data_IF_911311366321
#
_entry.id   IF_911311366321
#
_cell.length_a   1.000
_cell.length_b   1.000
_cell.length_c   1.000
_cell.angle_alpha   90.00
_cell.angle_beta   90.00
_cell.angle_gamma   90.00
#
_symmetry.space_group_name_H-M   'P 1'
#
loop_
_entity.id
_entity.type
_entity.pdbx_description
1 polymer ?
#
# COMPACT_ATOMS: atom_id res chain seq x y z
N UNK A 1 13.64 7.37 -22.17
CA UNK A 1 14.16 7.47 -21.03
C UNK A 1 15.07 6.05 -20.41
N UNK A 2 16.20 5.73 -19.58
CA UNK A 2 16.59 4.46 -19.27
C UNK A 2 15.76 4.23 -18.33
N UNK A 3 15.87 2.58 -18.98
CA UNK A 3 14.87 1.80 -17.89
C UNK A 3 15.61 2.03 -16.28
N UNK A 4 14.45 1.75 -15.38
CA UNK A 4 14.61 1.21 -13.91
C UNK A 4 15.71 0.45 -13.90
N UNK A 5 16.67 0.31 -13.23
CA UNK A 5 17.44 -0.75 -12.18
C UNK A 5 16.65 -0.77 -10.86
N UNK A 6 15.61 -1.84 -10.02
CA UNK A 6 15.76 -2.21 -8.44
C UNK A 6 16.84 -2.14 -8.12
N UNK A 7 16.22 -2.51 -6.94
CA UNK A 7 17.48 -2.64 -5.36
C UNK A 7 17.94 -4.29 -5.68
N UNK A 8 17.11 -4.66 -6.13
CA UNK A 8 16.86 -6.10 -6.42
C UNK A 8 17.91 -6.38 -7.63
N UNK A 9 17.81 -5.56 -9.33
CA UNK A 9 18.52 -5.27 -9.92
C UNK A 9 20.03 -5.27 -9.92
N UNK A 10 19.94 -4.32 -9.26
CA UNK A 10 21.72 -3.50 -8.93
C UNK A 10 22.42 -4.42 -8.05
N UNK A 11 21.68 -5.41 -6.71
CA UNK A 11 22.55 -6.41 -6.31
C UNK A 11 22.71 -7.48 -7.06
N UNK A 12 22.28 -7.87 -8.19
CA UNK A 12 22.17 -9.10 -9.30
C UNK A 12 23.19 -8.61 -9.62
N UNK A 13 23.47 -7.63 -10.13
CA UNK A 13 24.80 -6.98 -11.24
C UNK A 13 25.74 -6.78 -10.29
N UNK A 14 25.96 -6.31 -9.35
CA UNK A 14 27.30 -6.13 -8.33
C UNK A 14 28.11 -7.13 -7.60
N UNK A 15 28.48 -7.71 -8.57
CA UNK A 15 29.47 -9.11 -7.82
C UNK A 15 29.87 -8.50 -6.11
N UNK A 16 30.87 -7.48 -6.70
CA UNK A 16 31.47 -7.31 -5.22
C UNK A 16 30.96 -6.63 -4.02
N UNK A 17 29.37 -5.97 -4.39
CA UNK A 17 28.50 -5.69 -3.68
C UNK A 17 28.04 -7.20 -3.00
N UNK A 18 27.68 -8.23 -3.74
CA UNK A 18 27.05 -9.78 -2.93
C UNK A 18 28.16 -10.02 -1.94
N UNK A 19 29.91 -9.82 -2.51
CA UNK A 19 30.80 -10.47 -1.57
C UNK A 19 30.65 -9.69 -0.52
N UNK A 20 30.36 -8.79 -0.32
CA UNK A 20 30.18 -7.67 1.32
C UNK A 20 29.27 -8.44 2.58
N UNK A 21 28.20 -9.51 1.89
CA UNK A 21 27.00 -10.14 2.61
C UNK A 21 27.85 -11.05 3.17
N UNK A 22 28.23 -11.56 4.22
CA UNK A 22 28.89 -12.76 4.38
C UNK A 22 27.94 -13.43 5.25
N UNK A 23 28.30 -14.45 5.35
CA UNK A 23 27.24 -15.53 6.78
C UNK A 23 26.05 -15.45 5.85
N UNK A 24 24.37 -16.05 6.83
CA UNK A 24 23.70 -16.52 6.37
C UNK A 24 22.75 -15.26 6.39
N UNK A 25 21.81 -15.57 5.10
CA UNK A 25 20.93 -14.35 4.38
C UNK A 25 19.52 -15.21 5.09
N UNK A 26 18.54 -14.41 4.82
CA UNK A 26 17.22 -14.16 5.14
C UNK A 26 16.67 -13.00 4.02
N UNK A 27 15.28 -13.22 3.24
CA UNK A 27 14.45 -12.69 2.50
C UNK A 27 13.15 -12.61 2.88
N UNK A 28 12.53 -11.39 3.22
CA UNK A 28 11.21 -10.94 3.19
C UNK A 28 10.96 -10.42 1.58
N UNK A 29 9.93 -10.85 1.65
CA UNK A 29 9.41 -11.03 0.07
C UNK A 29 7.71 -11.42 -0.20
N UNK A 30 7.49 -10.70 -1.43
CA UNK A 30 6.42 -11.89 -1.97
C UNK A 30 6.50 -11.62 -3.49
N UNK A 31 5.09 -12.28 -4.11
CA UNK A 31 4.74 -12.25 -5.54
C UNK A 31 5.54 -11.12 -6.56
N UNK A 32 5.55 -9.96 -5.93
CA UNK A 32 5.63 -9.06 -6.69
C UNK A 32 7.34 -8.89 -6.60
N UNK A 33 8.10 -9.41 -6.09
CA UNK A 33 9.81 -9.18 -5.73
C UNK A 33 10.27 -9.86 -6.26
N UNK A 34 10.16 -9.09 -8.12
CA UNK A 34 10.63 -10.00 -9.18
C UNK A 34 11.80 -8.81 -9.45
N UNK A 35 12.89 -9.60 -10.56
CA UNK A 35 14.03 -8.40 -11.21
C UNK A 35 13.22 -7.54 -12.48
N UNK A 36 14.39 -7.20 -13.31
CA UNK A 36 13.89 -6.99 -14.82
C UNK A 36 13.79 -8.08 -16.11
N UNK A 37 13.62 -9.20 -15.62
CA UNK A 37 13.81 -10.24 -16.43
C UNK A 37 12.89 -11.34 -15.36
N UNK A 38 11.75 -10.85 -15.09
CA UNK A 38 10.83 -11.68 -14.68
C UNK A 38 10.85 -13.17 -13.06
N UNK A 39 12.31 -13.12 -12.83
CA UNK A 39 13.02 -13.86 -12.00
C UNK A 39 12.69 -13.56 -10.50
N UNK A 40 11.88 -14.23 -10.11
CA UNK A 40 11.73 -14.12 -8.18
C UNK A 40 13.11 -13.35 -7.56
N UNK A 41 12.60 -12.95 -6.84
CA UNK A 41 13.83 -12.43 -5.89
C UNK A 41 14.44 -13.47 -5.01
N UNK A 42 13.83 -14.26 -4.44
CA UNK A 42 14.19 -16.02 -3.69
C UNK A 42 14.89 -16.65 -4.91
N UNK A 43 14.85 -17.09 -6.25
CA UNK A 43 15.41 -17.58 -7.01
C UNK A 43 16.80 -16.71 -7.19
N UNK A 44 16.88 -15.99 -7.64
CA UNK A 44 18.17 -15.26 -7.57
C UNK A 44 19.31 -15.06 -6.50
N UNK A 45 18.37 -14.82 -5.07
CA UNK A 45 19.28 -15.43 -3.42
C UNK A 45 19.68 -17.05 -3.42
N UNK A 46 18.95 -17.67 -4.17
CA UNK A 46 19.51 -19.22 -4.30
C UNK A 46 20.43 -19.30 -5.02
N UNK A 47 20.60 -18.67 -5.82
CA UNK A 47 21.99 -18.37 -6.90
C UNK A 47 23.17 -17.51 -6.16
N UNK A 48 22.71 -16.36 -6.18
CA UNK A 48 23.99 -15.50 -5.32
C UNK A 48 24.29 -16.25 -4.16
N UNK A 49 23.67 -16.71 -3.40
CA UNK A 49 24.11 -16.88 -1.92
C UNK A 49 23.99 -18.29 -1.85
N UNK A 50 24.18 -18.92 -2.75
CA UNK A 50 23.77 -20.65 -2.31
C UNK A 50 22.93 -21.13 -0.81
N UNK A 51 24.15 -21.65 -0.44
CA UNK A 51 23.38 -22.77 1.04
C UNK A 51 23.51 -21.33 2.25
N UNK A 52 23.74 -20.46 1.90
CA UNK A 52 23.57 -19.19 2.72
C UNK A 52 22.03 -18.81 2.75
N UNK A 53 21.23 -18.78 1.92
CA UNK A 53 20.33 -18.54 1.81
C UNK A 53 19.20 -19.05 2.96
N UNK A 54 19.00 -19.12 4.07
CA UNK A 54 18.73 -19.85 4.81
C UNK A 54 17.18 -20.19 5.47
N UNK A 55 16.33 -18.83 5.15
CA UNK A 55 15.44 -18.82 5.59
C UNK A 55 14.27 -17.54 4.70
N UNK A 56 13.06 -17.60 4.32
CA UNK A 56 12.03 -16.65 3.93
C UNK A 56 11.18 -16.19 4.91
N UNK A 57 10.58 -14.57 4.37
CA UNK A 57 9.76 -14.27 4.94
C UNK A 57 8.28 -13.24 4.13
N UNK A 58 6.96 -14.12 4.33
CA UNK A 58 6.17 -13.24 3.89
C UNK A 58 5.32 -12.03 4.59
N UNK A 59 4.70 -11.13 4.05
CA UNK A 59 4.45 -10.10 5.05
C UNK A 59 2.61 -10.73 4.53
N UNK A 60 1.75 -9.41 4.88
CA UNK A 60 0.18 -9.91 4.18
C UNK A 60 -0.10 -10.42 3.27
N UNK A 61 -0.89 -10.86 2.93
CA UNK A 61 -1.00 -12.16 1.49
C UNK A 61 -0.03 -13.04 1.06
N UNK A 62 0.90 -12.95 2.35
CA UNK A 62 1.79 -14.41 2.08
C UNK A 62 2.89 -13.93 1.06
N UNK A 63 4.05 -15.11 1.45
CA UNK A 63 5.25 -15.09 0.23
C UNK A 63 4.80 -15.25 -1.61
N UNK A 64 3.32 -16.05 -1.09
CA UNK A 64 2.98 -16.68 -2.52
C UNK A 64 1.92 -15.64 -3.28
N UNK A 65 1.38 -14.21 -2.12
CA UNK A 65 0.15 -13.82 -2.64
C UNK A 65 -1.05 -14.14 -3.15
N UNK A 66 -1.00 -15.34 -2.23
CA UNK A 66 -2.32 -15.89 -2.40
C UNK A 66 -3.67 -16.19 -1.77
N UNK A 67 -3.60 -15.45 -0.16
CA UNK A 67 -3.99 -15.33 0.56
C UNK A 67 -4.75 -13.57 0.18
N UNK A 68 -6.36 -13.76 0.24
CA UNK A 68 -7.22 -12.55 0.07
C UNK A 68 -7.55 -11.71 1.11
N UNK A 69 -7.65 -10.27 1.10
CA UNK A 69 -7.93 -9.46 1.82
C UNK A 69 -9.08 -9.63 2.98
N UNK A 70 -8.74 -8.56 4.00
CA UNK A 70 -9.67 -9.09 5.12
C UNK A 70 -9.11 -9.94 5.91
N UNK A 71 -8.14 -9.58 6.92
CA UNK A 71 -7.23 -10.36 8.15
C UNK A 71 -7.19 -11.88 7.49
N UNK A 72 -6.91 -12.26 6.48
CA UNK A 72 -6.64 -14.14 6.10
C UNK A 72 -5.23 -14.00 6.84
N UNK A 73 -4.60 -15.21 7.49
CA UNK A 73 -3.88 -15.04 8.23
C UNK A 73 -3.36 -16.59 7.03
N UNK A 74 -1.52 -16.40 7.19
CA UNK A 74 -1.10 -17.06 6.67
C UNK A 74 0.09 -18.50 7.13
N UNK A 75 -0.22 -19.54 7.02
CA UNK A 75 0.73 -20.51 7.92
C UNK A 75 2.26 -20.15 7.50
N UNK A 76 3.20 -20.47 8.47
CA UNK A 76 4.24 -21.07 8.33
C UNK A 76 4.65 -22.38 7.68
N UNK A 77 5.51 -22.42 6.31
CA UNK A 77 6.05 -23.89 5.85
C UNK A 77 7.30 -23.88 5.55
N UNK A 78 7.43 -25.16 5.19
CA UNK A 78 9.07 -25.44 4.28
C UNK A 78 9.02 -25.13 2.78
N UNK A 79 8.89 -24.43 2.05
CA UNK A 79 9.17 -24.67 0.81
C UNK A 79 9.79 -25.64 -0.22
N UNK A 80 8.91 -25.92 -1.05
CA UNK A 80 9.03 -27.26 -1.36
C UNK A 80 10.28 -27.48 -2.70
N UNK A 81 10.55 -26.41 -3.61
CA UNK A 81 11.70 -26.43 -4.14
C UNK A 81 12.89 -25.22 -3.27
N UNK A 82 12.64 -24.26 -2.59
CA UNK A 82 13.83 -23.88 -2.05
C UNK A 82 14.38 -24.76 -0.33
N UNK A 83 13.84 -25.40 0.06
CA UNK A 83 13.84 -26.80 1.37
C UNK A 83 14.60 -25.66 2.35
N UNK A 84 14.07 -24.69 2.62
CA UNK A 84 14.47 -23.59 3.65
C UNK A 84 12.69 -23.03 4.04
N UNK A 85 12.62 -23.20 6.05
CA UNK A 85 11.63 -22.06 6.29
C UNK A 85 10.99 -21.12 5.50
N UNK A 86 9.86 -20.84 5.41
CA UNK A 86 8.92 -19.67 5.28
C UNK A 86 8.02 -19.76 5.99
N UNK A 87 8.41 -17.67 6.97
CA UNK A 87 7.50 -17.07 8.07
C UNK A 87 6.46 -16.22 7.49
N UNK A 88 5.45 -16.19 8.19
CA UNK A 88 4.62 -15.53 7.62
C UNK A 88 4.58 -13.80 8.86
N UNK A 89 4.59 -12.92 8.60
CA UNK A 89 4.59 -11.62 9.32
C UNK A 89 2.81 -11.41 9.34
N UNK A 90 2.11 -12.30 9.00
CA UNK A 90 0.99 -12.12 9.16
C UNK A 90 -0.36 -12.89 9.53
N UNK A 91 0.53 -13.88 10.36
CA UNK A 91 -0.50 -15.40 11.07
C UNK A 91 -0.59 -14.97 12.65
N UNK A 92 -0.13 -15.15 13.22
CA UNK A 92 -0.20 -15.16 15.30
C UNK A 92 0.56 -13.92 15.32
N UNK A 93 1.58 -13.76 14.38
CA UNK A 93 3.02 -12.27 14.50
C UNK A 93 2.56 -11.42 13.58
N UNK A 94 3.11 -10.03 13.90
CA UNK A 94 3.23 -9.25 12.71
C UNK A 94 4.82 -8.95 13.25
N UNK A 95 5.49 -9.13 13.51
CA UNK A 95 6.64 -9.01 13.92
C UNK A 95 7.54 -10.65 14.25
N UNK A 96 8.60 -10.47 13.52
CA UNK A 96 9.50 -12.47 13.31
C UNK A 96 9.98 -12.08 15.14
N UNK A 97 9.51 -13.19 15.54
CA UNK A 97 10.18 -14.01 16.75
C UNK A 97 11.80 -13.97 16.91
N UNK A 98 11.92 -14.02 18.18
CA UNK A 98 13.64 -14.50 18.09
C UNK A 98 14.30 -15.93 17.49
N UNK A 99 13.69 -16.69 17.69
CA UNK A 99 13.70 -17.70 16.65
C UNK A 99 13.76 -17.60 15.40
N UNK A 100 12.74 -16.85 15.10
CA UNK A 100 12.47 -17.06 13.35
C UNK A 100 13.79 -16.05 12.82
N UNK A 101 14.42 -15.36 13.94
CA UNK A 101 15.93 -14.41 13.57
C UNK A 101 16.76 -15.39 13.64
N UNK A 102 17.16 -16.06 14.09
CA UNK A 102 18.56 -17.24 14.74
C UNK A 102 19.17 -17.54 13.45
N UNK A 103 20.20 -17.40 13.73
CA UNK A 103 21.26 -17.48 12.57
C UNK A 103 21.17 -16.93 11.41
N UNK A 104 20.75 -15.65 11.65
CA UNK A 104 20.61 -14.78 10.20
C UNK A 104 21.70 -13.61 10.80
N UNK A 105 22.81 -13.16 9.46
CA UNK A 105 23.56 -12.17 9.30
C UNK A 105 23.15 -10.86 8.60
N UNK A 106 22.33 -11.18 7.51
CA UNK A 106 21.65 -9.99 6.53
C UNK A 106 20.35 -10.29 6.33
N UNK A 107 19.28 -9.14 6.79
CA UNK A 107 18.16 -9.98 5.90
C UNK A 107 17.48 -8.51 5.78
N UNK A 108 17.43 -9.07 3.91
CA UNK A 108 17.01 -8.57 2.55
C UNK A 108 15.03 -8.17 2.63
N UNK A 109 15.20 -6.68 2.93
CA UNK A 109 13.74 -6.79 2.71
C UNK A 109 13.57 -6.10 0.84
N UNK A 110 12.37 -6.93 0.21
CA UNK A 110 12.44 -6.38 -1.28
C UNK A 110 11.04 -6.52 -1.25
N UNK A 111 10.18 -5.72 -0.86
CA UNK A 111 8.54 -5.51 -1.21
C UNK A 111 8.57 -4.53 -2.60
N UNK A 112 7.50 -4.78 -3.50
CA UNK A 112 6.59 -3.37 -4.15
C UNK A 112 5.63 -2.77 -3.73
N UNK A 113 5.72 -2.04 -2.67
CA UNK A 113 4.63 -0.84 -2.22
C UNK A 113 3.74 -0.23 -3.47
N UNK A 114 2.84 0.10 -2.65
CA UNK A 114 2.25 1.40 -3.65
C UNK A 114 2.41 2.61 -3.29
N UNK A 115 2.57 3.59 -2.45
CA UNK A 115 3.03 4.42 -2.15
C UNK A 115 1.64 5.07 -1.74
N UNK A 116 0.77 4.14 -0.96
CA UNK A 116 -0.36 4.48 -0.14
C UNK A 116 0.23 4.54 1.41
N UNK A 117 -0.39 4.78 2.83
CA UNK A 117 -0.59 4.93 4.01
C UNK A 117 -1.37 3.51 4.74
N UNK A 118 -2.19 2.91 3.76
CA UNK A 118 -2.91 1.82 4.25
C UNK A 118 -1.90 0.35 3.64
N UNK A 119 -1.45 0.58 2.77
CA UNK A 119 -0.70 -0.40 2.37
C UNK A 119 0.32 -1.16 3.13
N UNK A 120 0.07 -2.16 3.81
CA UNK A 120 0.77 -2.59 5.10
C UNK A 120 2.33 -2.94 5.10
N UNK A 121 2.63 -2.86 3.77
CA UNK A 121 4.52 -3.56 3.50
C UNK A 121 5.24 -2.76 4.21
N UNK A 122 5.36 -1.07 4.22
CA UNK A 122 5.99 -0.86 5.06
C UNK A 122 6.02 -0.46 6.51
N UNK A 123 4.93 -0.94 6.89
CA UNK A 123 4.68 -1.35 8.36
C UNK A 123 5.16 -2.30 8.73
N UNK A 124 5.31 -3.79 7.83
CA UNK A 124 5.89 -4.68 7.87
C UNK A 124 7.81 -4.56 8.18
N UNK A 125 8.33 -3.81 7.69
CA UNK A 125 9.54 -3.16 7.09
C UNK A 125 9.45 -2.38 8.67
N UNK A 126 8.57 -1.36 9.15
CA UNK A 126 9.13 -0.62 10.51
C UNK A 126 9.03 -1.52 11.47
N UNK A 127 8.05 -2.27 11.64
CA UNK A 127 7.66 -3.33 13.09
C UNK A 127 9.58 -4.80 12.82
N UNK A 128 9.79 -4.65 11.72
CA UNK A 128 11.12 -5.25 11.36
C UNK A 128 12.39 -4.55 11.90
N UNK A 129 12.57 -3.38 11.83
CA UNK A 129 13.51 -2.51 11.90
C UNK A 129 13.41 -2.47 13.74
N UNK A 130 12.64 -2.29 14.31
CA UNK A 130 12.31 -2.39 15.51
C UNK A 130 12.43 -3.79 15.87
N UNK A 131 11.95 -4.92 15.71
CA UNK A 131 12.39 -6.17 16.30
C UNK A 131 13.85 -6.19 16.01
N UNK A 132 14.77 -5.63 14.96
CA UNK A 132 16.23 -5.80 14.95
C UNK A 132 16.99 -4.84 15.87
N UNK A 133 16.34 -3.87 16.55
CA UNK A 133 17.53 -3.19 17.14
C UNK A 133 18.50 -4.25 18.25
N UNK A 134 19.60 -3.47 18.69
CA UNK A 134 20.73 -4.29 19.23
C UNK A 134 20.70 -5.75 19.05
N UNK A 135 20.43 -6.30 17.59
CA UNK A 135 20.48 -7.61 17.58
C UNK A 135 21.95 -7.42 16.16
N UNK A 136 22.72 -8.34 16.20
CA UNK A 136 23.93 -8.39 15.17
C UNK A 136 23.23 -8.55 13.96
N UNK A 137 22.11 -8.46 13.22
CA UNK A 137 21.61 -8.21 11.97
C UNK A 137 21.18 -6.99 11.40
N UNK A 138 22.15 -7.20 10.18
CA UNK A 138 22.42 -5.98 8.88
C UNK A 138 20.70 -6.01 8.41
N UNK A 139 20.08 -4.94 8.37
CA UNK A 139 18.51 -4.80 7.83
C UNK A 139 19.02 -4.44 6.16
N UNK A 140 18.57 -4.82 5.30
CA UNK A 140 18.94 -4.19 3.57
C UNK A 140 17.43 -4.32 2.61
N UNK A 141 16.98 -2.66 2.67
CA UNK A 141 16.23 -2.63 1.86
C UNK A 141 16.73 -2.74 0.63
N UNK A 142 16.27 -3.48 -0.44
CA UNK A 142 16.22 -3.47 -1.84
C UNK A 142 15.13 -2.66 -2.34
N UNK A 143 15.20 -1.20 -2.71
CA UNK A 143 14.44 -0.21 -2.99
C UNK A 143 14.11 -0.18 -4.13
N UNK A 144 12.45 -0.26 -4.18
CA UNK A 144 11.45 -0.43 -5.74
C UNK A 144 11.47 1.24 -5.50
N UNK A 145 10.35 1.66 -6.86
CA UNK A 145 9.57 2.50 -6.75
C UNK A 145 8.38 2.64 -6.29
N UNK A 146 7.75 4.08 -6.03
CA UNK A 146 6.32 4.49 -5.62
C UNK A 146 5.87 4.57 -7.09
N UNK A 147 4.88 3.47 -7.25
CA UNK A 147 3.98 3.34 -8.57
C UNK A 147 3.24 4.93 -8.45
N UNK A 148 2.73 5.41 -7.90
CA UNK A 148 1.89 6.63 -7.69
C UNK A 148 2.74 8.17 -7.42
N UNK A 149 4.43 7.94 -7.87
CA UNK A 149 5.48 9.07 -8.15
C UNK A 149 5.69 9.73 -6.63
N UNK A 150 7.30 9.76 -6.48
CA UNK A 150 7.62 10.75 -5.07
C UNK A 150 7.55 12.14 -5.15
N UNK A 151 6.56 12.43 -5.43
CA UNK A 151 6.48 13.76 -6.07
C UNK A 151 5.10 14.54 -5.17
N UNK A 152 4.08 13.96 -5.32
CA UNK A 152 2.88 14.23 -4.96
C UNK A 152 2.51 14.17 -3.54
N UNK A 153 2.51 14.99 -2.96
CA UNK A 153 1.81 14.42 -1.40
C UNK A 153 0.43 14.93 -1.18
N UNK A 154 -0.73 14.09 -0.51
CA UNK A 154 -2.21 14.69 -0.48
C UNK A 154 -2.26 13.17 0.29
N UNK A 155 -3.50 14.05 1.33
CA UNK A 155 -4.63 13.21 2.38
C UNK A 155 -4.10 14.01 3.70
N UNK A 156 -4.66 13.73 4.46
CA UNK A 156 -4.76 14.03 5.92
C UNK A 156 -3.53 13.22 6.30
N UNK A 157 -3.00 13.69 7.32
CA UNK A 157 -1.81 12.91 8.29
C UNK A 157 -2.59 12.16 9.17
N UNK A 158 -2.59 11.17 9.76
CA UNK A 158 -2.45 10.03 10.97
C UNK A 158 -2.15 11.21 11.78
N UNK A 159 -3.63 10.60 12.88
CA UNK A 159 -3.31 11.41 14.37
C UNK A 159 -3.01 10.10 14.87
N UNK A 160 -2.30 10.45 15.96
CA UNK A 160 -1.71 9.35 16.77
C UNK A 160 -2.90 8.42 17.30
N UNK A 161 -4.03 8.70 17.84
CA UNK A 161 -5.21 8.56 18.79
C UNK A 161 -5.88 7.08 17.45
N UNK A 162 -5.60 7.04 16.16
CA UNK A 162 -5.86 6.29 15.15
C UNK A 162 -4.66 5.59 14.54
N UNK A 163 -3.56 4.80 15.54
CA UNK A 163 -2.58 4.40 15.23
C UNK A 163 -3.28 2.97 15.06
N UNK A 164 -2.61 2.20 14.01
CA UNK A 164 -3.17 0.64 13.95
C UNK A 164 -2.03 0.33 12.58
N UNK A 165 -2.39 -1.15 12.49
CA UNK A 165 -1.24 -2.16 11.39
C UNK A 165 -1.53 -1.42 9.97
N UNK A 166 -2.38 -0.52 10.14
CA UNK A 166 -2.88 -0.14 8.47
C UNK A 166 -2.12 1.43 8.74
N UNK A 167 -1.89 2.24 9.66
CA UNK A 167 -1.45 3.31 9.60
C UNK A 167 -0.65 3.42 11.35
N UNK A 168 0.48 3.30 11.09
CA UNK A 168 1.66 3.37 12.08
C UNK A 168 2.44 4.84 12.16
N UNK A 169 2.44 6.08 11.54
CA UNK A 169 3.20 6.78 11.42
C UNK A 169 2.58 7.86 11.02
N UNK A 170 2.47 9.14 11.22
CA UNK A 170 2.21 10.09 11.26
C UNK A 170 2.75 10.72 9.98
N UNK A 171 1.87 9.96 8.77
CA UNK A 171 2.04 10.37 7.40
C UNK A 171 0.88 10.79 6.59
N UNK A 172 1.03 11.10 5.26
CA UNK A 172 -0.35 11.78 4.77
C UNK A 172 -0.66 10.36 3.64
N UNK A 173 -1.94 10.42 3.18
CA UNK A 173 -2.61 9.33 2.76
C UNK A 173 -1.78 8.53 1.26
N UNK A 174 -1.27 9.69 0.90
CA UNK A 174 0.19 9.41 -0.09
C UNK A 174 1.15 10.27 -0.02
N UNK A 175 1.82 9.45 0.20
CA UNK A 175 3.03 9.81 0.98
C UNK A 175 4.93 10.15 0.63
N UNK A 176 4.37 10.16 -1.05
CA UNK A 176 5.37 9.94 -2.06
C UNK A 176 6.83 10.27 -1.53
N UNK A 177 7.11 8.64 -0.96
CA UNK A 177 8.24 8.03 -0.32
C UNK A 177 8.54 6.33 -0.80
N UNK A 178 9.71 6.13 -1.51
CA UNK A 178 9.98 4.61 -1.75
C UNK A 178 10.01 3.98 -0.27
N UNK A 179 10.12 2.59 -0.43
CA UNK A 179 10.03 1.70 1.26
C UNK A 179 11.30 2.04 1.77
N UNK A 180 12.84 2.30 0.84
CA UNK A 180 13.38 2.98 1.52
C UNK A 180 13.57 4.00 2.35
N UNK A 181 13.07 5.34 1.18
CA UNK A 181 12.74 6.48 1.94
C UNK A 181 11.97 6.24 3.49
N UNK A 182 11.13 5.79 3.29
CA UNK A 182 10.32 5.20 4.63
C UNK A 182 11.04 4.39 6.14
N UNK A 183 12.13 3.35 5.44
CA UNK A 183 12.81 2.93 6.26
C UNK A 183 13.50 4.11 7.21
N UNK A 184 14.65 4.86 6.16
CA UNK A 184 15.16 6.25 7.10
C UNK A 184 14.62 7.06 7.85
N UNK A 185 13.36 7.40 7.19
CA UNK A 185 12.56 8.22 7.69
C UNK A 185 11.67 7.80 9.15
N UNK A 186 11.52 6.06 9.48
CA UNK A 186 11.43 5.52 10.44
C UNK A 186 12.54 5.68 11.56
N UNK A 187 13.94 4.74 11.10
CA UNK A 187 15.26 5.35 11.99
C UNK A 187 15.44 6.97 12.25
N UNK A 188 14.94 7.90 11.22
CA UNK A 188 14.98 9.24 11.95
C UNK A 188 14.41 9.79 12.87
N UNK A 189 13.19 9.65 12.75
CA UNK A 189 11.43 10.36 13.51
C UNK A 189 11.15 9.48 14.47
N UNK A 190 10.89 8.11 14.64
CA UNK A 190 9.95 7.34 15.14
C UNK A 190 10.57 6.42 15.92
N UNK A 191 11.92 6.28 15.51
CA UNK A 191 12.63 5.42 16.92
C UNK A 191 13.55 6.10 17.40
N UNK A 192 13.32 5.39 18.94
CA UNK A 192 15.00 6.07 20.03
C UNK A 192 16.22 5.26 19.77
N UNK A 193 16.32 4.05 19.39
CA UNK A 193 17.80 3.27 18.99
C UNK A 193 17.83 2.70 17.18
N UNK A 194 18.18 2.93 16.84
CA UNK A 194 18.64 2.10 15.64
C UNK A 194 18.88 1.06 15.32
N UNK A 195 18.34 0.17 14.33
CA UNK A 195 18.73 -1.37 13.39
C UNK A 195 20.10 -0.76 12.82
N UNK A 196 20.72 -1.84 12.64
CA UNK A 196 21.94 -1.92 11.43
C UNK A 196 21.11 -1.60 10.32
N UNK A 197 20.66 -0.86 9.74
CA UNK A 197 19.85 -1.11 8.21
C UNK A 197 20.92 0.31 7.32
N UNK A 198 20.61 -0.67 5.49
CA UNK A 198 21.16 -0.08 5.01
C UNK A 198 19.92 -0.68 3.50
N UNK A 199 20.43 0.65 2.54
CA UNK A 199 19.32 0.91 1.77
C UNK A 199 20.41 0.80 0.19
N UNK A 200 19.86 -0.32 -0.63
CA UNK A 200 20.59 -0.67 -1.61
C UNK A 200 19.76 0.26 -2.68
N UNK A 201 20.23 1.32 -3.11
CA UNK A 201 19.61 2.47 -4.06
C UNK A 201 19.21 1.83 -5.38
N UNK A 202 17.70 1.80 -5.91
CA UNK A 202 17.45 2.25 -7.37
C UNK A 202 18.64 2.76 -8.01
N UNK A 203 18.45 2.51 -10.02
CA UNK A 203 18.94 3.66 -10.78
C UNK A 203 18.57 3.94 -11.66
N UNK A 204 18.38 4.96 -12.26
CA UNK A 204 17.39 6.05 -13.54
C UNK A 204 16.27 6.07 -12.99
N UNK A 205 15.40 5.45 -11.70
CA UNK A 205 14.18 6.14 -11.30
C UNK A 205 14.47 7.73 -10.82
N UNK A 206 13.53 8.06 -10.70
CA UNK A 206 13.11 9.56 -10.95
C UNK A 206 11.50 10.28 -10.16
N UNK A 207 11.91 10.79 -9.55
CA UNK A 207 10.35 11.01 -8.26
C UNK A 207 9.36 11.64 -8.85
N UNK A 208 9.97 11.89 -10.48
CA UNK A 208 8.36 12.51 -11.34
C UNK A 208 7.80 11.01 -11.91
N UNK A 209 8.33 9.86 -12.08
CA UNK A 209 7.76 8.89 -12.85
C UNK A 209 6.74 8.03 -11.57
N UNK A 210 5.17 7.92 -12.36
CA UNK A 210 4.87 6.68 -12.15
C UNK A 210 5.43 5.84 -12.67
N UNK A 211 4.62 4.52 -12.17
CA UNK A 211 5.23 3.13 -12.53
C UNK A 211 5.52 2.60 -13.90
N UNK A 212 4.30 3.05 -14.99
CA UNK A 212 4.79 3.05 -15.92
C UNK A 212 6.01 3.43 -16.81
N UNK A 213 6.18 4.83 -16.54
CA UNK A 213 7.47 5.51 -16.67
C UNK A 213 8.67 4.42 -16.12
N UNK A 214 8.89 3.53 -15.30
CA UNK A 214 9.90 3.02 -14.75
C UNK A 214 10.24 1.99 -16.39
N UNK A 215 9.69 1.64 -16.67
CA UNK A 215 9.36 0.16 -17.77
C UNK A 215 9.80 -0.98 -17.63
N UNK A 216 9.35 -0.97 -15.81
CA UNK A 216 9.95 -2.47 -15.36
C UNK A 216 8.72 -3.31 -15.28
N UNK A 217 8.31 -4.64 -15.08
CA UNK A 217 7.47 -5.47 -15.29
C UNK A 217 6.49 -5.23 -13.53
N UNK A 218 5.20 -5.67 -13.94
CA UNK A 218 3.97 -5.40 -13.22
C UNK A 218 3.71 -6.88 -12.87
N UNK A 219 3.82 -7.20 -11.59
CA UNK A 219 3.25 -8.53 -11.03
C UNK A 219 2.46 -7.64 -9.42
N UNK A 220 1.18 -7.98 -9.51
CA UNK A 220 0.52 -7.55 -8.99
C UNK A 220 0.98 -7.69 -7.49
N UNK A 221 1.11 -6.79 -6.46
CA UNK A 221 2.07 -6.78 -5.03
C UNK A 221 0.75 -7.68 -4.20
N UNK A 222 -0.74 -7.51 -4.19
CA UNK A 222 -2.27 -8.27 -3.44
C UNK A 222 -3.08 -8.64 -4.55
N UNK A 223 -3.50 -9.55 -4.75
CA UNK A 223 -4.37 -10.44 -5.08
C UNK A 223 -5.31 -9.56 -6.01
N UNK A 224 -6.11 -8.25 -5.39
CA UNK A 224 -7.20 -7.29 -5.58
C UNK A 224 -6.50 -6.22 -6.48
N UNK A 225 -5.13 -6.27 -6.58
CA UNK A 225 -4.21 -4.83 -7.13
C UNK A 225 -3.39 -5.55 -8.60
N UNK A 226 -4.60 -6.06 -9.37
CA UNK A 226 -4.38 -6.69 -11.14
C UNK A 226 -3.08 -5.66 -12.03
N UNK A 227 -3.61 -4.62 -12.05
CA UNK A 227 -2.77 -3.65 -12.78
C UNK A 227 -2.17 -2.39 -12.11
N UNK A 228 -0.60 -1.71 -12.89
CA UNK A 228 -0.04 -0.46 -12.31
C UNK A 228 -1.00 0.57 -12.36
N UNK A 229 -2.20 0.94 -13.03
CA UNK A 229 -3.21 2.10 -13.44
C UNK A 229 -4.09 2.05 -11.62
N UNK A 230 -4.23 0.65 -11.33
CA UNK A 230 -5.50 0.68 -9.90
C UNK A 230 -4.32 1.26 -8.63
N UNK A 231 -2.63 1.37 -9.07
CA UNK A 231 -2.38 1.94 -7.89
C UNK A 231 -2.69 3.22 -7.78
N UNK A 232 -3.22 3.90 -8.56
CA UNK A 232 -3.44 5.40 -8.40
C UNK A 232 -4.99 5.75 -8.07
N UNK A 233 -5.84 4.74 -8.30
CA UNK A 233 -7.21 4.21 -7.91
C UNK A 233 -7.49 4.14 -6.64
N UNK A 234 -6.23 3.58 -5.78
CA UNK A 234 -6.44 2.67 -4.71
C UNK A 234 -6.63 3.87 -3.77
N UNK A 235 -6.09 5.08 -3.29
CA UNK A 235 -5.85 6.47 -2.26
C UNK A 235 -7.39 6.40 -2.51
N UNK A 236 -8.20 6.62 -3.73
CA UNK A 236 -9.48 6.88 -3.74
C UNK A 236 -10.79 5.72 -3.36
N UNK A 237 -10.46 4.62 -3.27
CA UNK A 237 -11.19 3.19 -3.24
C UNK A 237 -10.87 2.57 -2.21
N UNK A 238 -10.01 2.56 -1.35
CA UNK A 238 -9.73 2.05 -0.33
C UNK A 238 -10.47 2.19 0.87
N UNK A 239 -10.67 3.66 0.90
CA UNK A 239 -11.81 4.25 1.83
C UNK A 239 -13.22 3.47 2.14
N UNK A 240 -13.53 3.02 0.87
CA UNK A 240 -15.12 1.93 1.04
C UNK A 240 -14.86 0.87 1.79
N UNK A 241 -13.53 0.38 1.73
CA UNK A 241 -13.68 -0.77 2.81
C UNK A 241 -14.48 -0.32 4.19
N UNK A 242 -14.38 0.97 4.75
CA UNK A 242 -14.83 1.40 5.55
C UNK A 242 -16.30 1.08 5.73
N UNK A 243 -17.00 1.18 4.66
CA UNK A 243 -18.27 1.18 4.28
C UNK A 243 -19.22 -0.84 3.67
N UNK A 244 -20.17 -0.41 3.85
CA UNK A 244 -21.18 -1.65 2.65
C UNK A 244 -21.02 -1.54 1.56
N UNK A 245 -20.54 -0.49 0.67
CA UNK A 245 -20.60 -0.46 -0.53
C UNK A 245 -19.30 -1.55 -1.04
N UNK A 246 -19.47 -1.71 -2.00
CA UNK A 246 -18.65 -2.91 -3.02
C UNK A 246 -17.46 -1.85 -3.66
N UNK A 247 -16.21 -2.07 -3.38
CA UNK A 247 -14.90 -1.08 -4.32
C UNK A 247 -14.54 -2.36 -5.33
N UNK A 248 -15.30 -2.69 -6.05
CA UNK A 248 -15.52 -3.74 -7.06
C UNK A 248 -14.50 -5.14 -6.84
N UNK A 249 -14.28 -5.17 -5.58
CA UNK A 249 -13.68 -6.68 -5.26
C UNK A 249 -14.56 -7.97 -5.74
N UNK A 250 -14.34 -8.86 -5.94
CA UNK A 250 -15.29 -10.01 -7.05
C UNK A 250 -15.38 -9.81 -8.58
N UNK A 251 -14.73 -9.02 -8.89
CA UNK A 251 -15.03 -8.48 -10.30
C UNK A 251 -13.29 -8.64 -10.91
N UNK A 252 -13.67 -8.48 -12.14
CA UNK A 252 -12.07 -7.82 -12.85
C UNK A 252 -11.60 -6.43 -13.30
N UNK A 253 -12.08 -5.96 -12.09
CA UNK A 253 -12.16 -4.43 -12.00
C UNK A 253 -12.02 -3.73 -10.51
N UNK A 254 -11.54 -4.75 -9.79
CA UNK A 254 -10.99 -4.41 -8.46
C UNK A 254 -10.41 -2.68 -7.54
N UNK A 255 -10.85 -1.92 -6.84
CA UNK A 255 -9.92 -0.83 -6.40
C UNK A 255 -10.44 0.43 -7.95
N UNK A 256 -11.25 0.00 -8.80
CA UNK A 256 -11.18 1.10 -9.76
C UNK A 256 -13.09 1.71 -10.20
N UNK A 257 -13.62 0.71 -9.29
CA UNK A 257 -15.24 0.84 -9.60
C UNK A 257 -16.01 0.49 -7.95
N UNK A 258 -17.10 1.46 -7.84
CA UNK A 258 -17.73 1.72 -6.74
C UNK A 258 -19.10 1.87 -6.62
N UNK A 259 -19.74 1.16 -5.88
CA UNK A 259 -21.38 0.60 -5.92
C UNK A 259 -21.44 -0.04 -5.21
N UNK A 260 -23.46 -0.14 -4.96
CA UNK A 260 -24.02 -0.54 -4.26
C UNK A 260 -25.32 -1.29 -4.80
N UNK A 261 -26.38 -2.05 -4.65
CA UNK A 261 -27.82 -2.84 -5.44
C UNK A 261 -28.42 -1.38 -5.37
N UNK A 262 -28.55 -0.47 -4.69
CA UNK A 262 -29.31 0.44 -4.78
C UNK A 262 -29.41 1.89 -5.08
N UNK A 263 -27.93 1.38 -5.67
CA UNK A 263 -27.84 2.95 -6.94
C UNK A 263 -28.11 3.23 -8.04
N UNK A 264 -28.72 3.72 -8.62
CA UNK A 264 -29.21 3.59 -10.18
C UNK A 264 -28.32 4.37 -10.79
N UNK A 265 -27.35 3.94 -11.60
CA UNK A 265 -25.94 4.82 -12.12
C UNK A 265 -25.93 6.01 -12.43
N UNK A 266 -27.49 5.95 -13.49
CA UNK A 266 -26.96 6.76 -14.88
C UNK A 266 -27.78 8.11 -14.17
N UNK A 267 -29.45 7.92 -13.11
CA UNK A 267 -29.54 9.10 -12.96
C UNK A 267 -28.89 9.77 -11.74
N UNK A 268 -28.38 8.97 -10.82
CA UNK A 268 -26.99 9.56 -9.63
C UNK A 268 -26.46 10.18 -10.58
N UNK A 269 -25.33 9.94 -11.68
CA UNK A 269 -24.70 10.42 -12.20
C UNK A 269 -25.19 12.37 -12.20
N UNK A 270 -25.98 12.04 -13.87
CA UNK A 270 -26.38 13.31 -14.64
C UNK A 270 -26.96 14.00 -13.45
N UNK A 271 -28.26 13.69 -12.31
CA UNK A 271 -28.85 14.68 -11.84
C UNK A 271 -28.20 15.23 -10.94
N UNK A 272 -26.90 14.77 -10.28
CA UNK A 272 -26.39 14.77 -9.09
C UNK A 272 -24.85 14.95 -8.86
N UNK A 273 -24.26 14.03 -9.77
CA UNK A 273 -22.70 13.45 -9.08
C UNK A 273 -22.03 14.39 -10.19
N UNK A 274 -23.01 14.70 -11.36
CA UNK A 274 -21.70 15.52 -12.54
C UNK A 274 -21.36 17.01 -12.18
N UNK A 275 -22.85 17.39 -11.11
CA UNK A 275 -22.80 19.09 -10.27
C UNK A 275 -21.88 18.93 -9.48
N UNK A 276 -21.94 18.00 -8.37
CA UNK A 276 -20.66 17.99 -7.71
C UNK A 276 -19.35 18.21 -8.04
N UNK A 277 -19.00 17.32 -8.92
CA UNK A 277 -17.74 17.12 -9.29
C UNK A 277 -17.12 18.14 -10.01
N UNK A 278 -17.87 18.83 -10.95
CA UNK A 278 -18.01 20.25 -11.10
C UNK A 278 -17.67 21.51 -10.44
N UNK A 279 -18.14 21.08 -9.29
CA UNK A 279 -18.26 22.05 -8.45
C UNK A 279 -17.24 22.23 -7.43
N UNK A 280 -16.57 20.98 -7.15
CA UNK A 280 -15.17 20.63 -6.45
C UNK A 280 -14.23 20.77 -7.44
N UNK A 281 -13.83 21.36 -8.45
CA UNK A 281 -12.79 21.52 -9.76
C UNK A 281 -11.55 20.35 -9.40
N UNK A 282 -12.03 19.49 -9.21
CA UNK A 282 -11.32 18.40 -8.92
C UNK A 282 -11.13 17.59 -10.70
N UNK A 283 -10.28 17.33 -11.13
CA UNK A 283 -9.33 16.80 -12.89
C UNK A 283 -8.63 15.86 -12.62
N UNK A 284 -8.25 15.43 -13.60
CA UNK A 284 -7.43 14.47 -14.11
C UNK A 284 -8.15 13.42 -14.17
N UNK A 285 -9.49 13.56 -13.98
CA UNK A 285 -10.50 12.15 -14.02
C UNK A 285 -11.29 12.35 -14.82
N UNK A 286 -12.80 11.31 -14.86
CA UNK A 286 -13.55 11.12 -15.32
C UNK A 286 -14.51 9.81 -14.73
N UNK A 287 -16.00 10.08 -14.47
CA UNK A 287 -16.46 9.13 -13.54
C UNK A 287 -17.42 8.47 -14.98
N UNK A 288 -17.15 6.98 -14.99
CA UNK A 288 -18.58 6.39 -15.86
C UNK A 288 -19.47 5.69 -15.20
N UNK A 289 -20.89 5.72 -14.89
CA UNK A 289 -22.18 5.33 -14.75
C UNK A 289 -21.76 3.68 -15.17
N UNK A 290 -21.62 2.56 -14.47
CA UNK A 290 -21.80 1.04 -14.40
C UNK A 290 -22.30 0.76 -13.74
N UNK A 291 -23.15 -0.89 -14.33
CA UNK A 291 -23.50 -1.94 -13.59
C UNK A 291 -22.64 -3.02 -13.55
N UNK A 292 -22.86 -4.14 -12.15
CA UNK A 292 -21.58 -4.73 -12.52
C UNK A 292 -22.10 -5.77 -10.91
N UNK A 293 -21.17 -6.97 -11.23
CA UNK A 293 -21.95 -8.22 -10.48
C UNK A 293 -20.69 -8.62 -9.56
N UNK A 294 -20.22 -8.37 -8.35
CA UNK A 294 -19.43 -8.75 -7.71
C UNK A 294 -19.54 -10.33 -7.53
N UNK A 295 -18.78 -11.58 -7.42
CA UNK A 295 -18.42 -12.81 -7.43
C UNK A 295 -17.91 -13.39 -5.76
N UNK A 296 -17.87 -12.34 -5.09
CA UNK A 296 -17.22 -12.67 -3.65
C UNK A 296 -17.08 -11.32 -2.84
N UNK A 297 -16.61 -11.29 -1.75
CA UNK A 297 -16.68 -10.39 -0.88
C UNK A 297 -18.27 -9.11 -0.85
N UNK A 298 -18.08 -7.48 -0.32
CA UNK A 298 -19.32 -6.80 0.04
C UNK A 298 -19.94 -7.17 -1.59
N UNK A 299 -21.55 -7.24 -1.38
CA UNK A 299 -22.50 -7.29 -2.20
C UNK A 299 -22.10 -8.38 -3.11
N UNK A 300 -21.58 -9.97 -2.81
CA UNK A 300 -21.79 -10.87 -3.70
C UNK A 300 -23.07 -11.33 -4.28
N UNK A 301 -22.91 -11.74 -5.53
CA UNK A 301 -24.31 -11.91 -5.96
C UNK A 301 -25.32 -11.47 -6.08
N UNK A 302 -25.01 -10.00 -6.03
CA UNK A 302 -26.34 -8.99 -6.42
C UNK A 302 -25.86 -8.30 -7.16
N UNK A 303 -26.65 -7.50 -7.75
CA UNK A 303 -26.26 -6.26 -9.12
C UNK A 303 -25.97 -5.03 -8.48
N UNK A 304 -25.24 -4.00 -8.51
CA UNK A 304 -24.68 -3.32 -8.15
C UNK A 304 -24.70 -2.20 -9.31
N UNK A 305 -25.44 -0.95 -8.84
CA UNK A 305 -24.96 -0.03 -9.74
C UNK A 305 -24.12 0.97 -9.41
N UNK A 306 -22.83 1.41 -10.06
CA UNK A 306 -21.98 2.39 -9.42
C UNK A 306 -21.10 2.89 -10.06
N UNK A 307 -20.03 3.35 -9.88
CA UNK A 307 -19.18 4.32 -10.95
C UNK A 307 -17.74 3.74 -11.23
N UNK A 308 -17.19 3.74 -12.28
CA UNK A 308 -15.76 3.80 -12.75
C UNK A 308 -15.07 4.59 -13.03
N UNK A 309 -14.30 4.99 -12.05
CA UNK A 309 -13.06 6.25 -12.94
C UNK A 309 -12.29 6.04 -13.50
N UNK A 310 -12.05 6.89 -14.11
CA UNK A 310 -10.86 7.09 -15.53
C UNK A 310 -10.21 7.62 -15.14
N UNK A 311 -8.69 7.69 -15.19
CA UNK A 311 -7.88 8.32 -14.67
C UNK A 311 -7.37 9.40 -16.32
N UNK A 312 -7.51 10.79 -16.66
CA UNK A 312 -7.41 11.15 -17.90
C UNK A 312 -5.87 11.90 -17.83
N UNK A 313 -5.40 12.41 -16.91
CA UNK A 313 -4.06 12.66 -16.17
C UNK A 313 -4.14 12.94 -14.90
N UNK A 314 -3.07 11.83 -14.85
CA UNK A 314 -2.51 11.46 -13.74
C UNK A 314 -1.52 12.73 -12.50
N UNK A 315 -1.01 13.80 -13.54
CA UNK A 315 -0.56 14.66 -12.98
C UNK A 315 -1.28 15.68 -12.32
N UNK A 316 -2.71 15.88 -12.37
CA UNK A 316 -3.44 16.31 -11.80
C UNK A 316 -4.66 15.57 -11.01
N UNK A 317 -4.47 14.62 -11.07
CA UNK A 317 -5.29 13.43 -10.36
C UNK A 317 -5.10 13.81 -8.82
N UNK A 318 -6.12 14.18 -8.23
CA UNK A 318 -6.20 13.96 -6.62
C UNK A 318 -7.04 12.81 -5.93
N UNK A 319 -6.52 11.71 -6.05
CA UNK A 319 -7.12 10.65 -5.76
C UNK A 319 -7.80 10.45 -4.20
N UNK A 320 -7.30 10.84 -3.48
CA UNK A 320 -7.46 11.21 -1.75
C UNK A 320 -9.24 12.00 -1.79
N UNK A 321 -8.53 13.05 -2.33
CA UNK A 321 -9.57 14.16 -2.96
C UNK A 321 -11.40 13.67 -3.19
N UNK A 322 -10.98 13.08 -4.39
CA UNK A 322 -11.98 12.32 -5.18
C UNK A 322 -12.36 11.17 -4.19
N UNK A 323 -11.87 10.16 -3.63
CA UNK A 323 -12.19 9.38 -2.90
C UNK A 323 -13.36 10.08 -1.72
N UNK A 324 -12.89 11.10 -0.86
CA UNK A 324 -13.62 11.72 -0.17
C UNK A 324 -14.76 12.31 -0.42
N UNK A 325 -14.90 13.12 -1.65
CA UNK A 325 -15.97 13.42 -2.37
C UNK A 325 -16.72 12.39 -3.23
N UNK A 326 -16.46 11.27 -3.89
CA UNK A 326 -17.39 10.24 -3.80
C UNK A 326 -18.12 9.24 -2.70
N UNK A 327 -17.07 9.38 -1.42
CA UNK A 327 -17.42 9.00 -0.17
C UNK A 327 -18.80 9.83 0.65
N UNK A 328 -18.44 11.25 0.48
CA UNK A 328 -19.73 12.09 0.90
C UNK A 328 -20.79 11.74 0.03
N UNK A 329 -20.71 11.83 -1.33
CA UNK A 329 -22.11 11.98 -2.80
C UNK A 329 -22.88 10.64 -2.24
N UNK A 330 -21.91 9.70 -2.08
CA UNK A 330 -23.17 8.06 -2.04
C UNK A 330 -23.33 8.16 -0.77
N UNK A 331 -22.76 8.54 0.56
CA UNK A 331 -23.14 8.40 2.01
C UNK A 331 -24.86 8.95 1.54
N UNK A 332 -24.46 10.09 1.24
CA UNK A 332 -25.93 10.79 1.04
C UNK A 332 -27.27 10.69 0.13
N UNK A 333 -26.94 10.16 -1.18
CA UNK A 333 -27.65 9.18 -1.82
C UNK A 333 -28.06 8.10 -1.67
N UNK A 334 -27.38 7.04 -0.77
CA UNK A 334 -27.96 6.01 -0.41
C UNK A 334 -28.70 6.19 1.09
N UNK A 335 -28.38 7.37 1.65
CA UNK A 335 -29.52 7.87 3.26
C UNK A 335 -29.51 6.47 4.11
N UNK A 336 -30.09 5.68 4.31
CA UNK A 336 -30.14 4.75 5.01
C UNK A 336 -29.95 3.50 4.29
N UNK A 337 -29.67 3.03 3.21
CA UNK A 337 -28.66 1.85 2.31
C UNK A 337 -27.68 2.07 2.88
N UNK A 338 -26.98 3.15 3.46
CA UNK A 338 -25.51 3.35 3.82
C UNK A 338 -24.98 2.73 5.13
N UNK A 339 -24.41 2.15 4.97
CA UNK A 339 -23.78 1.66 6.17
C UNK A 339 -22.36 2.02 6.64
N UNK A 340 -21.84 2.39 7.38
CA UNK A 340 -20.14 2.58 8.12
C UNK A 340 -19.60 0.80 8.90
N UNK A 341 -19.35 0.42 8.21
CA UNK A 341 -18.34 -1.12 8.36
C UNK A 341 -18.44 -0.75 10.16
N UNK A 342 -18.72 -2.00 10.82
CA UNK A 342 -18.44 -1.97 12.24
C UNK A 342 -17.33 -3.22 12.93
N UNK A 343 -16.67 -2.55 13.61
CA UNK A 343 -15.70 -2.94 14.42
C UNK A 343 -15.50 -4.82 14.61
N UNK A 344 -14.89 -5.20 14.35
CA UNK A 344 -13.37 -5.32 14.05
C UNK A 344 -13.13 -5.10 12.56
N UNK A 345 -11.89 -4.25 12.15
CA UNK A 345 -11.27 -4.52 10.70
C UNK A 345 -9.33 -4.01 11.49
N UNK A 346 -8.96 -5.21 10.51
CA UNK A 346 -7.45 -4.98 10.72
C UNK A 346 -6.77 -5.07 11.87
N UNK A 347 -7.20 -6.35 12.84
CA UNK A 347 -7.04 -5.96 14.46
C UNK A 347 -7.46 -4.52 15.23
N UNK A 348 -8.12 -3.85 14.98
CA UNK A 348 -8.95 -3.12 15.50
C UNK A 348 -10.31 -3.43 15.97
N UNK A 349 -10.76 -3.59 17.26
CA UNK A 349 -12.04 -4.06 17.53
C UNK A 349 -12.50 -3.21 18.64
N UNK A 350 -12.43 -1.79 18.33
CA UNK A 350 -12.93 -0.34 19.10
C UNK A 350 -13.97 0.67 18.71
N UNK A 351 -12.42 1.06 17.37
CA UNK A 351 -12.72 2.07 16.51
C UNK A 351 -13.30 1.85 15.29
N UNK A 352 -14.08 2.75 14.89
CA UNK A 352 -15.07 2.46 13.30
C UNK A 352 -13.89 2.36 12.29
N UNK A 353 -13.55 1.04 11.28
CA UNK A 353 -13.06 1.16 10.09
C UNK A 353 -12.65 2.31 9.60
N UNK A 354 -13.88 3.02 9.17
CA UNK A 354 -13.60 4.46 8.39
C UNK A 354 -12.67 5.60 9.05
N UNK A 355 -12.39 5.62 10.38
CA UNK A 355 -12.08 6.25 11.10
C UNK A 355 -10.57 5.88 11.12
N UNK A 356 -10.07 4.66 11.32
CA UNK A 356 -8.97 4.39 11.35
C UNK A 356 -7.95 4.27 10.03
N UNK A 357 -8.60 3.73 8.48
CA UNK A 357 -8.55 3.78 7.50
C UNK A 357 -8.35 5.22 7.16
N UNK A 358 -8.76 6.37 7.58
CA UNK A 358 -8.89 7.83 7.57
C UNK A 358 -7.44 8.37 7.93
N UNK A 359 -7.71 7.53 9.62
CA UNK A 359 -6.13 8.03 10.50
C UNK A 359 -6.69 9.26 11.34
N UNK A 360 -8.48 9.36 11.28
CA UNK A 360 -9.16 10.43 11.99
C UNK A 360 -10.98 10.03 12.05
N UNK A 361 -11.29 10.95 12.69
CA UNK A 361 -12.68 10.66 12.80
C UNK A 361 -13.41 11.76 12.04
N UNK A 362 -12.96 12.80 11.70
CA UNK A 362 -13.03 14.35 11.60
C UNK A 362 -13.58 13.83 9.71
N UNK A 363 -12.99 13.20 9.03
CA UNK A 363 -13.06 13.01 7.64
C UNK A 363 -14.70 12.48 7.81
N UNK A 364 -15.15 11.21 8.94
CA UNK A 364 -16.41 10.78 8.81
C UNK A 364 -17.36 11.86 8.93
N UNK A 365 -16.96 12.71 10.15
CA UNK A 365 -17.69 13.56 10.49
C UNK A 365 -18.11 14.81 9.80
N UNK A 366 -16.99 15.24 8.57
CA UNK A 366 -17.06 15.66 7.65
C UNK A 366 -18.00 15.04 6.20
N UNK A 367 -18.27 13.94 6.02
CA UNK A 367 -19.02 13.29 5.31
C UNK A 367 -20.44 13.22 6.05
N UNK A 368 -20.56 12.82 7.05
CA UNK A 368 -21.79 13.10 7.87
C UNK A 368 -22.74 14.14 8.04
N UNK A 369 -22.09 15.64 8.11
CA UNK A 369 -22.62 17.31 8.23
C UNK A 369 -22.79 17.39 7.08
N UNK A 370 -22.21 16.64 5.42
CA UNK A 370 -22.27 17.33 4.26
C UNK A 370 -21.50 18.65 4.29
N UNK A 371 -20.41 18.27 4.95
CA UNK A 371 -19.67 19.80 4.51
C UNK A 371 -19.70 20.34 3.31
N UNK A 372 -18.92 21.26 3.21
CA UNK A 372 -18.21 22.04 2.22
C UNK A 372 -17.39 21.15 1.92
N UNK A 373 -16.39 20.85 0.50
CA UNK A 373 -15.04 20.71 0.46
C UNK A 373 -14.04 21.56 0.34
N UNK A 374 -14.29 22.88 0.31
CA UNK A 374 -12.88 23.60 1.27
C UNK A 374 -12.53 23.40 2.66
N UNK A 375 -13.76 22.61 3.08
CA UNK A 375 -12.86 22.68 5.02
C UNK A 375 -12.35 20.84 4.60
N UNK A 376 -12.54 20.41 3.67
CA UNK A 376 -11.92 19.16 3.55
C UNK A 376 -10.53 19.20 3.23
N UNK A 377 -10.23 20.50 2.25
CA UNK A 377 -8.50 21.04 2.20
C UNK A 377 -8.36 21.37 3.33
N UNK A 378 -8.98 21.45 4.69
CA UNK A 378 -8.10 22.32 5.24
C UNK A 378 -7.35 21.56 6.56
N UNK A 379 -7.66 19.83 6.06
CA UNK A 379 -7.04 18.32 6.85
C UNK A 379 -6.21 17.91 6.14
N UNK A 380 -5.42 18.81 5.20
CA UNK A 380 -4.41 18.62 4.54
C UNK A 380 -3.45 19.42 5.23
N UNK A 381 -2.60 19.64 6.58
CA UNK A 381 -1.95 20.15 6.93
C UNK A 381 -0.72 19.26 6.42
N UNK A 382 0.12 19.82 5.58
CA UNK A 382 1.29 19.07 5.46
C UNK A 382 2.88 19.78 5.16
N UNK A 383 3.18 20.71 6.27
CA UNK A 383 4.36 21.72 5.61
C UNK A 383 5.42 20.70 6.59
N UNK A 384 4.86 20.16 7.99
CA UNK A 384 6.40 19.61 8.58
C UNK A 384 6.38 18.47 8.18
N UNK A 385 5.35 17.72 7.47
CA UNK A 385 5.91 16.23 6.58
C UNK A 385 6.55 17.24 5.55
N UNK A 386 6.41 17.91 4.50
CA UNK A 386 7.35 18.06 3.58
C UNK A 386 9.02 18.41 3.91
N UNK A 387 8.85 19.47 5.07
CA UNK A 387 10.18 19.25 5.88
C UNK A 387 10.97 18.57 6.60
N UNK A 388 10.26 17.22 6.83
CA UNK A 388 10.60 15.72 7.08
C UNK A 388 11.31 15.31 5.99
N UNK A 389 10.26 15.20 5.16
CA UNK A 389 10.26 13.88 3.93
C UNK A 389 11.68 15.08 3.28
N UNK A 390 12.00 16.06 3.14
CA UNK A 390 13.23 16.60 2.08
C UNK A 390 14.62 16.08 2.94
N UNK A 391 14.68 16.22 4.41
CA UNK A 391 15.73 15.50 4.82
C UNK A 391 15.84 14.11 4.53
N UNK A 392 14.80 13.56 3.89
CA UNK A 392 14.88 11.76 4.29
C UNK A 392 15.15 11.57 2.56
N UNK A 393 15.06 12.33 1.73
CA UNK A 393 14.99 11.94 0.62
C UNK A 393 16.36 11.23 -0.35
N UNK A 394 16.12 10.24 -1.22
CA UNK A 394 17.74 9.32 -1.37
C UNK A 394 17.66 9.47 -3.12
N UNK A 395 16.83 10.58 -3.78
CA UNK A 395 16.55 10.26 -4.92
C UNK A 395 15.97 11.57 -5.78
#
# INVERSE_FOLDING_TARGET
>A
MKKVSTGLDVLIKDIQLQKTYSGNVALLCHNASINCTYTHAATKFKEIFGTRFIKLFGPQHGFTTDAQDNMIETNHYIHPYFNIPVYSLYSETRVPTDEMLEGINHLFVDLQDIGCRMYTYIYTLTLLLEKCINKDIEVIVLDRPNPINGIDIEGNTLEPEFESFIGRHPIPVRHAMTIGEIALMHQKLWTKEKANLKVIKMTNWKREMFFKDTQLPWVLPSPNLARPESTCTFPSLVLFEGTNLSEGRGTAQPLEIVGHPKIEPFSFYENHLASAIKNSKLEGFKIRPITFLPTFQKQADKVCGGLQIHITDRSIYKPWRVGQLLMRELYHHLGNDFEWKKPPYEYNYTQKPIDIINGTDKLRLWVESNDNIDILHSFENLNDYKLQLDEIKIY
#
